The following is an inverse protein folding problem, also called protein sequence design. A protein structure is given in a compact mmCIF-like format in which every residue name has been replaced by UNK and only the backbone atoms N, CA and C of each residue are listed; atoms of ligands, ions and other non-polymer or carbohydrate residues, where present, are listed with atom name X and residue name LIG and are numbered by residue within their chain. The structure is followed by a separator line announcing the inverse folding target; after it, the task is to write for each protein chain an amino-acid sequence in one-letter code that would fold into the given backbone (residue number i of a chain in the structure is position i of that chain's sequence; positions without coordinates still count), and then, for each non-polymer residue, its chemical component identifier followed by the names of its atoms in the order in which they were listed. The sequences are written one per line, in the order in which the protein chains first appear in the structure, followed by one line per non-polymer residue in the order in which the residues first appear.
data_IF_845687814459
#
_entry.id   IF_845687814459
#
_cell.length_a   1.000
_cell.length_b   1.000
_cell.length_c   1.000
_cell.angle_alpha   90.00
_cell.angle_beta   90.00
_cell.angle_gamma   90.00
#
_symmetry.space_group_name_H-M   'P 1'
#
loop_
_entity.id
_entity.type
_entity.pdbx_description
1 polymer ?
#
# COMPACT_ATOMS: atom_id res chain seq x y z
N UNK A 1 34.12 9.92 3.04
CA UNK A 1 32.99 9.00 2.54
C UNK A 1 31.73 10.52 2.47
N UNK A 2 31.14 10.46 1.49
CA UNK A 2 30.37 11.43 0.98
C UNK A 2 28.89 11.16 2.06
N UNK A 3 28.12 11.78 2.74
CA UNK A 3 26.74 11.30 3.09
C UNK A 3 25.92 11.10 1.89
N UNK A 4 25.68 9.25 2.10
CA UNK A 4 24.78 8.95 0.94
C UNK A 4 23.30 9.65 0.92
N UNK A 5 22.95 10.07 1.86
CA UNK A 5 21.76 11.58 2.21
C UNK A 5 22.37 12.37 1.05
N UNK A 6 23.45 13.01 0.77
CA UNK A 6 23.95 13.95 -0.46
C UNK A 6 23.32 13.05 -1.76
N UNK A 7 23.47 12.28 -1.78
CA UNK A 7 22.92 11.58 -3.75
C UNK A 7 21.58 11.47 -3.78
N UNK A 8 20.81 11.37 -2.56
CA UNK A 8 19.61 11.21 -2.45
C UNK A 8 18.45 12.65 -3.26
N UNK A 9 17.87 12.71 -3.88
CA UNK A 9 16.94 13.62 -4.85
C UNK A 9 15.64 12.74 -4.72
N UNK A 10 14.95 13.36 -4.37
CA UNK A 10 13.38 12.93 -4.38
C UNK A 10 12.45 12.67 -5.38
N UNK A 11 12.52 14.03 -6.03
CA UNK A 11 11.88 14.34 -6.84
C UNK A 11 12.22 13.53 -8.22
N UNK A 12 13.97 13.56 -8.12
CA UNK A 12 14.49 12.44 -9.57
C UNK A 12 14.01 11.41 -9.14
N UNK A 13 14.36 10.30 -7.85
CA UNK A 13 13.97 9.35 -7.90
C UNK A 13 12.17 8.81 -7.92
N UNK A 14 11.48 9.84 -7.48
CA UNK A 14 10.10 9.38 -7.62
C UNK A 14 9.77 9.71 -9.40
N UNK A 15 10.83 10.69 -9.98
CA UNK A 15 10.02 10.62 -11.56
C UNK A 15 10.93 9.24 -12.05
N UNK A 16 11.97 8.76 -11.88
CA UNK A 16 12.36 7.58 -12.10
C UNK A 16 11.10 6.28 -11.93
N UNK A 17 9.99 6.15 -10.76
CA UNK A 17 9.13 5.79 -10.75
C UNK A 17 7.82 6.89 -10.65
N UNK A 18 7.59 6.99 -11.74
CA UNK A 18 6.80 8.24 -12.48
C UNK A 18 5.20 6.84 -12.64
N UNK A 19 3.99 7.63 -11.53
CA UNK A 19 3.10 6.76 -10.74
C UNK A 19 3.34 5.69 -10.32
N UNK A 20 4.38 5.63 -9.97
CA UNK A 20 4.56 4.31 -8.97
C UNK A 20 4.88 4.67 -7.28
N UNK A 21 4.30 3.67 -6.27
CA UNK A 21 4.51 3.85 -5.03
C UNK A 21 5.22 2.85 -4.87
N UNK A 22 5.92 2.94 -3.78
CA UNK A 22 6.49 1.95 -3.34
C UNK A 22 6.05 1.21 -1.67
N UNK A 23 5.50 -0.15 -1.67
CA UNK A 23 5.12 -0.87 -0.31
C UNK A 23 6.49 -1.70 0.00
N UNK A 24 6.95 -1.42 1.39
CA UNK A 24 7.58 -1.74 1.82
C UNK A 24 7.14 -3.04 2.81
N UNK A 25 8.16 -4.02 2.65
CA UNK A 25 7.33 -5.73 3.47
C UNK A 25 8.52 -6.51 4.06
N UNK A 26 8.44 -6.87 5.32
CA UNK A 26 8.95 -7.80 5.66
C UNK A 26 9.02 -9.34 4.53
N UNK A 27 9.85 -9.88 4.28
CA UNK A 27 9.90 -10.75 3.24
C UNK A 27 10.41 -12.61 3.54
N UNK A 28 10.60 -12.08 5.19
CA UNK A 28 11.29 -13.51 6.42
C UNK A 28 10.44 -13.44 7.48
N UNK A 29 10.22 -14.78 8.01
CA UNK A 29 9.60 -14.97 9.50
C UNK A 29 10.31 -14.33 10.27
N UNK A 30 10.10 -13.41 11.39
CA UNK A 30 10.31 -12.35 11.87
C UNK A 30 9.57 -10.85 12.43
N UNK A 31 10.13 -10.27 13.05
CA UNK A 31 9.52 -8.91 13.06
C UNK A 31 10.27 -7.88 12.01
N UNK A 32 9.50 -7.19 12.00
CA UNK A 32 9.56 -5.73 10.74
C UNK A 32 10.97 -4.94 11.85
N UNK A 33 11.86 -5.01 11.26
CA UNK A 33 13.32 -4.52 11.64
C UNK A 33 14.02 -3.94 10.69
N UNK A 34 14.77 -2.69 10.82
CA UNK A 34 16.05 -2.28 10.04
C UNK A 34 17.34 -2.77 10.52
N UNK A 35 18.21 -2.48 10.26
CA UNK A 35 19.58 -2.32 11.24
C UNK A 35 20.05 -1.22 11.13
N UNK A 36 21.31 -1.26 12.02
CA UNK A 36 21.21 0.22 13.07
C UNK A 36 21.87 1.47 11.77
N UNK A 37 22.11 0.75 11.02
CA UNK A 37 22.87 1.70 10.25
C UNK A 37 21.61 2.60 8.78
N UNK A 38 20.70 1.79 8.67
CA UNK A 38 19.99 1.96 7.89
C UNK A 38 18.92 2.47 8.68
N UNK A 39 18.40 2.41 10.41
CA UNK A 39 17.53 4.10 11.16
C UNK A 39 18.88 5.01 11.09
N UNK A 40 19.84 4.56 11.30
CA UNK A 40 20.88 6.22 11.52
C UNK A 40 20.49 6.64 10.33
N UNK A 41 20.44 6.13 8.64
CA UNK A 41 20.23 7.24 7.30
C UNK A 41 18.87 7.90 7.59
N UNK A 42 17.90 6.91 8.25
CA UNK A 42 16.24 7.43 8.00
C UNK A 42 16.18 8.86 9.27
N UNK A 43 16.60 8.65 10.02
CA UNK A 43 16.89 9.59 11.56
C UNK A 43 17.92 10.70 10.98
N UNK A 44 18.92 10.39 10.49
CA UNK A 44 19.38 11.65 9.50
C UNK A 44 18.74 12.58 8.32
N UNK A 45 17.99 11.55 7.48
CA UNK A 45 17.01 12.34 6.48
C UNK A 45 15.84 13.06 7.09
N UNK A 46 14.72 12.48 8.28
CA UNK A 46 13.95 13.29 8.54
C UNK A 46 14.22 13.25 9.68
N UNK A 47 15.66 14.03 10.20
CA UNK A 47 15.35 14.97 11.30
C UNK A 47 15.28 14.61 12.94
N UNK A 48 14.56 13.62 12.78
CA UNK A 48 13.85 13.20 14.36
C UNK A 48 14.34 11.07 14.29
N UNK A 49 14.33 11.23 16.12
CA UNK A 49 14.11 9.90 16.43
C UNK A 49 12.96 9.04 15.78
N UNK A 50 13.55 7.82 14.98
CA UNK A 50 12.20 7.17 14.43
C UNK A 50 11.50 6.50 15.55
N UNK A 51 10.35 6.63 15.96
CA UNK A 51 9.71 6.01 16.45
C UNK A 51 8.82 4.69 15.95
N UNK A 52 9.11 3.45 16.21
CA UNK A 52 8.51 2.17 16.14
C UNK A 52 6.76 1.89 15.64
N UNK A 53 6.68 3.12 16.19
CA UNK A 53 5.07 2.41 16.58
C UNK A 53 4.01 2.88 15.60
N UNK A 54 3.97 3.26 14.56
CA UNK A 54 3.68 3.20 13.30
C UNK A 54 4.59 2.60 12.06
N UNK A 55 3.96 1.16 12.17
CA UNK A 55 4.66 0.05 10.77
C UNK A 55 3.49 1.48 9.48
N UNK A 56 2.72 1.95 9.41
CA UNK A 56 2.17 2.12 8.29
C UNK A 56 2.71 3.38 7.18
N UNK A 57 3.48 4.51 8.20
CA UNK A 57 4.34 5.10 7.59
C UNK A 57 5.16 5.08 6.85
N UNK A 58 6.05 4.32 7.31
CA UNK A 58 6.90 3.53 6.67
C UNK A 58 7.26 2.66 5.41
N UNK A 59 5.95 2.48 5.40
CA UNK A 59 5.55 1.47 4.16
C UNK A 59 5.59 2.03 2.91
N UNK A 60 5.28 3.07 3.03
CA UNK A 60 5.25 4.16 1.46
C UNK A 60 6.65 4.95 1.46
N UNK A 61 7.33 5.04 2.14
CA UNK A 61 8.23 5.69 2.06
C UNK A 61 9.82 5.49 1.34
N UNK A 62 9.52 6.74 0.50
CA UNK A 62 10.71 6.98 -0.93
C UNK A 62 12.28 6.42 -0.19
N UNK A 63 12.51 7.42 0.57
CA UNK A 63 13.45 7.20 0.81
C UNK A 63 14.13 6.19 1.51
N UNK A 64 13.57 5.34 2.21
CA UNK A 64 13.34 3.91 2.54
C UNK A 64 13.52 2.93 1.70
N UNK A 65 12.75 2.98 0.54
CA UNK A 65 12.71 2.38 -0.60
C UNK A 65 14.28 2.59 -1.32
N UNK A 66 14.38 3.69 -1.50
CA UNK A 66 15.73 4.15 -1.85
C UNK A 66 16.92 3.43 -1.13
N UNK A 67 17.15 3.30 0.04
CA UNK A 67 17.91 2.70 1.15
C UNK A 67 18.08 1.60 0.74
N UNK A 68 16.81 1.03 0.57
CA UNK A 68 16.85 -0.80 0.54
C UNK A 68 17.26 -1.20 -0.78
N UNK A 69 16.91 -0.53 -1.98
CA UNK A 69 17.21 -0.70 -3.46
C UNK A 69 18.66 -0.04 -3.94
N UNK A 70 19.02 0.83 -3.45
CA UNK A 70 20.48 1.83 -3.84
C UNK A 70 21.58 1.83 -2.98
N UNK A 71 21.53 1.40 -1.50
CA UNK A 71 22.52 1.81 -0.91
C UNK A 71 22.77 0.58 -0.14
N UNK A 72 21.50 0.36 0.87
CA UNK A 72 22.30 -1.13 1.56
C UNK A 72 21.66 -2.39 1.34
N UNK A 73 20.79 -2.61 0.18
CA UNK A 73 20.13 -3.87 -0.49
C UNK A 73 19.65 -4.89 1.10
N UNK A 74 20.02 -6.66 1.43
CA UNK A 74 19.97 -7.09 2.18
C UNK A 74 20.58 -6.46 3.80
N UNK A 75 21.58 -5.46 3.50
CA UNK A 75 21.84 -4.94 4.67
C UNK A 75 20.98 -4.18 5.43
N UNK A 76 20.19 -3.34 4.85
CA UNK A 76 19.15 -2.65 5.19
C UNK A 76 18.52 -3.21 6.60
N UNK A 77 17.85 -4.89 6.60
CA UNK A 77 17.25 -5.20 7.75
C UNK A 77 18.26 -5.52 8.81
N UNK A 78 17.53 -5.71 9.81
CA UNK A 78 18.50 -6.60 11.31
C UNK A 78 18.72 -8.18 10.81
N UNK A 79 19.21 -9.19 11.78
CA UNK A 79 19.12 -10.41 11.77
C UNK A 79 18.04 -10.77 11.42
N UNK A 80 17.03 -10.40 12.20
CA UNK A 80 15.67 -11.13 11.99
C UNK A 80 14.22 -10.81 11.01
N UNK A 81 15.45 -10.09 10.17
CA UNK A 81 14.17 -9.16 9.12
C UNK A 81 15.01 -9.30 7.24
N UNK A 82 13.98 -9.06 6.51
CA UNK A 82 14.36 -8.90 5.35
C UNK A 82 13.73 -7.91 4.42
N UNK A 83 14.03 -6.77 4.92
CA UNK A 83 13.13 -5.51 3.89
C UNK A 83 13.33 -5.97 2.57
N UNK A 84 11.53 -5.66 1.99
CA UNK A 84 11.86 -5.94 0.65
C UNK A 84 10.87 -4.41 0.23
N UNK A 85 11.16 -4.15 -1.27
CA UNK A 85 10.09 -3.11 -2.08
C UNK A 85 9.74 -3.98 -2.94
N UNK A 86 7.91 -3.59 -2.62
CA UNK A 86 7.52 -3.75 -4.17
C UNK A 86 6.67 -2.53 -4.61
N UNK A 87 7.28 -1.95 -6.04
CA UNK A 87 6.18 -0.70 -6.60
C UNK A 87 5.15 -1.07 -7.30
N UNK A 88 4.32 -0.25 -6.83
CA UNK A 88 2.71 -0.67 -7.41
C UNK A 88 1.74 0.96 -7.94
N UNK A 89 1.12 0.86 -9.33
CA UNK A 89 0.94 2.20 -9.04
C UNK A 89 0.22 2.99 -8.10
N UNK A 90 0.06 3.97 -8.65
CA UNK A 90 -0.44 4.78 -7.10
C UNK A 90 -1.87 4.68 -7.60
N UNK A 91 -2.60 4.73 -8.42
CA UNK A 91 -4.21 4.42 -8.33
C UNK A 91 -4.96 3.26 -7.70
N UNK A 92 -3.50 2.00 -7.17
CA UNK A 92 -3.73 1.16 -6.56
C UNK A 92 -3.45 1.15 -4.57
N UNK A 93 -3.03 2.06 -4.60
CA UNK A 93 -2.38 2.34 -2.86
C UNK A 93 -3.50 1.61 -2.34
N UNK A 94 -4.66 2.44 -2.41
CA UNK A 94 -5.87 1.90 -1.56
C UNK A 94 -6.25 1.01 -1.50
N UNK A 95 -5.96 -0.20 -2.60
CA UNK A 95 -6.34 -1.82 -3.08
C UNK A 95 -4.91 -2.65 -2.81
N UNK A 96 -4.57 -2.64 -1.75
CA UNK A 96 -4.13 -3.56 -1.45
C UNK A 96 -4.01 -3.87 0.30
N UNK A 97 -3.44 -5.19 0.91
CA UNK A 97 -3.44 -5.64 2.15
C UNK A 97 -2.19 -6.09 1.93
N UNK A 98 -1.88 -5.99 3.25
CA UNK A 98 -0.33 -7.02 3.76
C UNK A 98 -1.63 -8.08 4.23
N UNK A 99 -0.49 -9.69 4.07
CA UNK A 99 -0.69 -10.85 4.52
C UNK A 99 0.29 -11.15 5.28
N UNK A 100 0.17 -11.34 6.18
CA UNK A 100 1.54 -11.28 7.89
C UNK A 100 0.83 -12.74 7.51
N UNK A 101 1.92 -13.84 8.19
CA UNK A 101 2.20 -15.23 8.87
C UNK A 101 3.44 -15.12 10.11
N UNK A 102 3.42 -15.47 11.09
CA UNK A 102 4.52 -15.10 11.50
C UNK A 102 5.81 -13.70 11.24
N UNK A 103 5.42 -13.08 11.11
CA UNK A 103 6.27 -11.99 10.58
C UNK A 103 6.13 -11.93 9.09
N UNK A 104 6.47 -12.77 8.76
CA UNK A 104 6.27 -12.94 7.05
C UNK A 104 5.30 -12.46 6.39
N UNK A 105 5.52 -10.69 5.56
CA UNK A 105 4.66 -10.54 4.82
C UNK A 105 4.57 -10.55 3.28
N UNK A 106 3.70 -10.01 3.16
CA UNK A 106 3.16 -10.23 1.69
C UNK A 106 2.05 -9.50 0.97
N UNK A 107 2.33 -8.28 -0.05
CA UNK A 107 1.56 -7.31 -0.10
C UNK A 107 0.64 -8.05 -1.47
N UNK A 108 -0.90 -8.10 -0.92
CA UNK A 108 -1.78 -9.08 -1.74
C UNK A 108 -2.91 -7.58 -2.23
N UNK A 109 -3.07 -8.23 -3.47
CA UNK A 109 -3.63 -6.84 -4.31
C UNK A 109 -5.03 -7.32 -4.25
N UNK A 110 -6.14 -6.25 -3.83
CA UNK A 110 -7.43 -6.76 -4.14
C UNK A 110 -8.14 -6.99 -5.56
N UNK A 111 -8.42 -8.11 -6.03
CA UNK A 111 -8.98 -8.13 -7.29
C UNK A 111 -9.69 -7.09 -7.90
N UNK A 112 -9.92 -6.96 -9.46
CA UNK A 112 -10.43 -5.93 -10.17
C UNK A 112 -12.41 -5.84 -9.62
N UNK A 113 -12.44 -7.02 -9.19
CA UNK A 113 -13.89 -6.97 -8.83
C UNK A 113 -14.26 -6.59 -7.39
N UNK A 114 -13.41 -6.62 -6.65
CA UNK A 114 -13.29 -5.80 -4.89
C UNK A 114 -13.07 -4.16 -5.26
N UNK A 115 -12.11 -4.18 -6.53
CA UNK A 115 -11.76 -2.43 -6.48
C UNK A 115 -13.03 -1.57 -6.64
N UNK A 116 -13.56 -2.52 -8.01
CA UNK A 116 -15.41 -2.09 -8.53
C UNK A 116 -16.19 -2.18 -7.11
N UNK A 117 -15.90 -3.17 -6.27
CA UNK A 117 -16.82 -3.29 -5.54
C UNK A 117 -16.89 -1.81 -4.38
N UNK A 118 -15.51 -1.45 -3.96
CA UNK A 118 -15.24 -0.41 -3.13
C UNK A 118 -15.52 0.43 -3.85
N UNK A 119 -15.24 1.13 -4.64
CA UNK A 119 -15.63 2.13 -5.86
C UNK A 119 -17.55 2.99 -5.15
N UNK A 120 -17.92 1.55 -5.85
CA UNK A 120 -19.79 1.84 -5.55
C UNK A 120 -20.02 2.05 -4.17
N UNK A 121 -19.39 0.92 -3.47
CA UNK A 121 -19.46 1.47 -1.87
C UNK A 121 -19.31 2.90 -1.59
N UNK A 122 -18.33 3.00 -1.84
CA UNK A 122 -17.65 4.94 -1.67
C UNK A 122 -18.52 5.65 -2.04
N UNK A 123 -18.85 5.78 -3.35
CA UNK A 123 -20.27 6.59 -4.08
C UNK A 123 -22.06 6.25 -3.69
N UNK A 124 -22.02 5.15 -2.75
CA UNK A 124 -23.33 5.12 -2.05
C UNK A 124 -23.12 5.63 -0.53
N UNK A 125 -22.24 5.27 0.26
CA UNK A 125 -21.72 6.03 1.24
C UNK A 125 -22.01 7.32 1.14
N UNK A 126 -20.78 8.07 0.59
CA UNK A 126 -21.34 9.68 -0.12
C UNK A 126 -22.68 10.09 -0.19
N UNK A 127 -23.56 9.55 -1.21
CA UNK A 127 -24.93 9.94 -1.84
C UNK A 127 -25.38 9.47 -0.19
N UNK A 128 -25.97 8.96 0.48
CA UNK A 128 -26.27 8.45 1.78
C UNK A 128 -26.21 9.34 3.23
N UNK A 129 -25.07 9.67 2.72
CA UNK A 129 -24.20 11.10 4.25
C UNK A 129 -25.11 11.91 3.34
N UNK A 130 -24.67 12.57 2.12
CA UNK A 130 -25.42 13.43 1.65
C UNK A 130 -27.07 13.99 1.55
N UNK A 131 -27.75 12.53 2.32
CA UNK A 131 -28.83 12.85 2.56
C UNK A 131 -29.46 12.85 4.18
N UNK A 132 -28.66 12.89 5.07
CA UNK A 132 -28.54 13.49 6.36
C UNK A 132 -29.81 12.80 6.72
N UNK A 133 -30.03 11.78 6.66
CA UNK A 133 -30.61 10.08 7.06
C UNK A 133 -29.92 9.97 8.22
N UNK A 134 -30.64 10.03 9.92
CA UNK A 134 -29.62 9.61 10.98
C UNK A 134 -29.95 7.70 11.25
N UNK A 135 -30.18 6.98 10.72
CA UNK A 135 -30.22 5.83 10.86
C UNK A 135 -30.17 4.96 10.13
N UNK A 136 -29.11 4.17 9.08
CA UNK A 136 -29.36 3.31 8.21
C UNK A 136 -29.34 1.99 8.61
N UNK A 137 -29.05 1.55 10.11
CA UNK A 137 -29.46 0.77 10.61
C UNK A 137 -30.02 -0.76 9.45
N UNK A 138 -31.15 0.15 8.74
CA UNK A 138 -32.12 -0.52 8.79
C UNK A 138 -32.02 -1.35 6.71
N UNK A 139 -31.15 -0.27 6.05
CA UNK A 139 -30.86 -0.89 4.66
C UNK A 139 -30.34 -2.76 5.03
N UNK A 140 -31.08 -3.60 4.30
CA UNK A 140 -30.17 -4.56 3.91
C UNK A 140 -29.69 -4.84 2.83
N UNK A 141 -28.39 -4.31 2.87
CA UNK A 141 -27.03 -4.47 2.38
C UNK A 141 -26.82 -5.34 1.11
N UNK A 142 -27.60 -6.99 1.59
CA UNK A 142 -27.70 -8.01 0.87
C UNK A 142 -28.47 -7.83 -0.19
N UNK A 143 -29.39 -7.19 0.18
CA UNK A 143 -31.02 -6.89 -0.87
C UNK A 143 -30.31 -5.75 -2.10
N UNK A 144 -29.68 -5.05 -1.41
CA UNK A 144 -28.78 -3.84 -2.35
C UNK A 144 -27.81 -4.69 -3.22
N UNK A 145 -27.15 -5.33 -2.82
CA UNK A 145 -25.77 -5.66 -3.15
C UNK A 145 -26.26 -6.62 -4.53
N UNK A 146 -27.25 -7.34 -3.99
CA UNK A 146 -27.43 -8.14 -5.50
C UNK A 146 -28.60 -7.80 -6.25
N UNK A 147 -29.26 -6.38 -6.07
CA UNK A 147 -29.71 -5.43 -6.90
C UNK A 147 -28.59 -4.64 -8.14
N UNK A 148 -27.74 -4.49 -7.45
CA UNK A 148 -26.39 -3.82 -7.95
C UNK A 148 -25.59 -4.93 -9.01
N UNK A 149 -25.33 -5.94 -8.16
CA UNK A 149 -24.80 -7.02 -8.90
C UNK A 149 -25.78 -8.06 -10.21
N UNK A 150 -27.28 -7.86 -10.01
CA UNK A 150 -27.78 -8.15 -11.33
C UNK A 150 -28.05 -6.71 -12.23
N UNK A 151 -28.02 -5.60 -11.79
CA UNK A 151 -27.82 -4.12 -13.05
C UNK A 151 -27.00 -4.59 -13.85
N UNK A 152 -25.55 -4.87 -13.01
CA UNK A 152 -24.06 -4.96 -13.48
C UNK A 152 -23.27 -6.13 -14.47
N UNK A 153 -24.16 -7.16 -14.36
CA UNK A 153 -24.53 -8.48 -14.93
C UNK A 153 -23.77 -8.51 -16.19
N UNK A 154 -24.85 -7.40 -16.59
CA UNK A 154 -24.72 -7.76 -18.57
C UNK A 154 -23.37 -7.11 -18.68
N UNK A 155 -22.87 -6.03 -18.13
CA UNK A 155 -21.80 -5.08 -18.12
C UNK A 155 -20.16 -6.13 -17.43
N UNK A 156 -20.51 -7.00 -16.82
CA UNK A 156 -19.61 -7.52 -16.44
C UNK A 156 -19.07 -9.35 -17.70
N UNK A 157 -20.30 -9.53 -17.75
CA UNK A 157 -20.48 -10.35 -19.02
C UNK A 157 -20.21 -9.37 -20.37
N UNK A 158 -20.46 -8.59 -21.18
CA UNK A 158 -19.72 -7.77 -22.17
C UNK A 158 -18.37 -7.55 -22.17
N UNK A 159 -17.52 -7.31 -20.29
CA UNK A 159 -16.41 -7.16 -20.48
C UNK A 159 -15.32 -8.45 -20.23
N UNK A 160 -16.15 -8.95 -19.98
CA UNK A 160 -15.27 -10.79 -19.76
C UNK A 160 -15.28 -10.70 -21.32
N UNK A 161 -16.39 -11.09 -21.89
CA UNK A 161 -16.65 -11.99 -23.80
C UNK A 161 -15.48 -11.14 -24.26
N UNK A 162 -14.91 -10.02 -23.91
CA UNK A 162 -14.00 -8.94 -25.04
C UNK A 162 -12.74 -9.26 -25.12
N UNK A 163 -12.11 -10.27 -23.61
CA UNK A 163 -10.66 -10.59 -23.82
C UNK A 163 -9.74 -9.60 -23.19
N UNK A 164 -8.72 -9.96 -22.34
CA UNK A 164 -7.36 -11.25 -22.93
C UNK A 164 -7.07 -11.16 -24.36
#
# INVERSE_FOLDING_TARGET
MSDPSDEYNEDAFKMEHDKLVPIIYNSCYGGWEMSDTCKELMETHHGSEISFLSCEIYRHDYYLAFIIEKILHDDASSEYASLRVKWVPEEKIDFYRIHEYDGKETPHFMSRVYELYMEEHNKYTEFVQKLDIPDLSFIDLKSLSAKILSSYKDLIEEKCLRGF
#
